data_IF_872877343027
#
_entry.id   IF_872877343027
#
_cell.length_a   1.000
_cell.length_b   1.000
_cell.length_c   1.000
_cell.angle_alpha   90.00
_cell.angle_beta   90.00
_cell.angle_gamma   90.00
#
_symmetry.space_group_name_H-M   'P 1'
#
loop_
_entity.id
_entity.type
_entity.pdbx_description
1 polymer ?
#
# COMPACT_ATOMS: atom_id res chain seq x y z
N UNK A 1 -11.13 11.09 -18.46
CA UNK A 1 -11.23 11.31 -18.58
C UNK A 1 -10.70 10.99 -17.93
N UNK A 2 -10.19 10.47 -17.27
CA UNK A 2 -9.81 10.01 -16.71
C UNK A 2 -8.47 9.41 -16.69
N UNK A 3 -8.36 9.63 -16.69
CA UNK A 3 -7.44 9.05 -17.12
C UNK A 3 -6.74 8.84 -15.99
N UNK A 4 -6.79 8.40 -15.00
CA UNK A 4 -6.06 8.45 -13.83
C UNK A 4 -5.33 7.21 -13.69
N UNK A 5 -4.90 6.70 -12.67
CA UNK A 5 -4.11 5.55 -12.67
C UNK A 5 -5.08 4.47 -11.63
N UNK A 6 -6.11 4.67 -11.05
CA UNK A 6 -6.73 4.42 -10.37
C UNK A 6 -6.70 3.20 -10.96
N UNK A 7 -6.75 1.89 -9.84
CA UNK A 7 -7.00 0.44 -9.74
C UNK A 7 -8.00 0.10 -9.19
N UNK A 8 -9.21 -1.11 -9.82
CA UNK A 8 -9.46 -1.71 -8.63
C UNK A 8 -9.05 -3.04 -7.63
N UNK A 9 -9.67 -3.41 -7.06
CA UNK A 9 -9.35 -4.09 -5.74
C UNK A 9 -8.67 -5.20 -6.53
N UNK A 10 -9.91 -5.73 -7.82
CA UNK A 10 -9.32 -6.81 -8.71
C UNK A 10 -8.29 -6.70 -9.38
N UNK A 11 -7.74 -5.46 -9.69
CA UNK A 11 -6.88 -4.98 -11.07
C UNK A 11 -5.29 -5.26 -9.85
N UNK A 12 -5.49 -4.64 -8.74
CA UNK A 12 -4.34 -4.42 -7.74
C UNK A 12 -4.41 -5.61 -7.55
N UNK A 13 -4.74 -6.70 -6.98
CA UNK A 13 -4.64 -8.21 -6.67
C UNK A 13 -3.96 -9.03 -7.52
N UNK A 14 -4.43 -8.87 -9.06
CA UNK A 14 -4.14 -9.72 -10.14
C UNK A 14 -2.19 -8.87 -10.09
N UNK A 15 -2.43 -7.43 -10.64
CA UNK A 15 -0.93 -7.17 -10.95
C UNK A 15 0.02 -7.31 -9.90
N UNK A 16 -0.40 -7.30 -8.72
CA UNK A 16 0.35 -7.13 -7.41
C UNK A 16 0.65 -8.59 -6.90
N UNK A 17 0.16 -9.97 -7.55
CA UNK A 17 -0.05 -10.97 -7.19
C UNK A 17 -0.74 -11.31 -5.20
N UNK A 18 -1.88 -10.43 -5.12
CA UNK A 18 -1.83 -10.13 -3.54
C UNK A 18 -3.69 -10.86 -3.31
N UNK A 19 -2.98 -11.58 -1.99
CA UNK A 19 -4.15 -12.01 -1.68
C UNK A 19 -4.93 -11.13 -1.51
N UNK A 20 -6.79 -11.72 -0.99
CA UNK A 20 -7.43 -10.21 -0.40
C UNK A 20 -7.17 -10.22 0.76
N UNK A 21 -6.56 -11.37 1.62
CA UNK A 21 -6.27 -11.14 2.98
C UNK A 21 -5.06 -9.76 2.96
N UNK A 22 -4.07 -10.16 1.52
CA UNK A 22 -3.20 -9.02 1.99
C UNK A 22 -3.39 -8.06 0.99
N UNK A 23 -4.06 -7.40 -0.04
CA UNK A 23 -4.59 -6.76 -0.07
C UNK A 23 -5.19 -5.41 1.26
N UNK A 24 -6.26 -6.21 1.80
CA UNK A 24 -6.64 -5.54 2.46
C UNK A 24 -5.37 -5.03 3.76
N UNK A 25 -4.80 -6.24 4.28
CA UNK A 25 -4.05 -5.32 4.93
C UNK A 25 -2.73 -4.14 4.53
N UNK A 26 -2.35 -4.15 3.08
CA UNK A 26 -1.99 -2.84 2.16
C UNK A 26 -2.40 -1.89 2.87
N UNK A 27 -4.06 -1.91 2.34
CA UNK A 27 -4.99 -0.60 1.93
C UNK A 27 -4.97 -0.02 3.46
N UNK A 28 -5.20 -1.28 4.68
CA UNK A 28 -4.81 -0.42 6.22
C UNK A 28 -3.95 0.46 6.49
N UNK A 29 -3.02 -0.05 6.08
CA UNK A 29 -1.56 -0.11 6.74
C UNK A 29 -1.45 1.71 5.90
N UNK A 30 -1.86 1.64 4.46
CA UNK A 30 -1.90 2.45 3.80
C UNK A 30 -2.37 3.94 4.38
N UNK A 31 -3.66 3.40 4.95
CA UNK A 31 -4.70 4.51 5.28
C UNK A 31 -4.33 4.95 6.72
N UNK A 32 -3.21 4.33 7.81
CA UNK A 32 -2.89 4.78 8.61
C UNK A 32 -1.84 6.11 8.34
N UNK A 33 -1.09 5.92 7.69
CA UNK A 33 -0.28 6.80 6.87
C UNK A 33 -1.17 8.00 6.51
N UNK A 34 -0.58 9.29 7.21
CA UNK A 34 -1.48 10.23 6.54
C UNK A 34 -0.80 11.41 5.31
N UNK A 35 0.45 10.65 4.80
CA UNK A 35 0.94 10.93 3.79
C UNK A 35 0.85 10.21 2.38
N UNK A 36 0.15 9.04 2.90
CA UNK A 36 -0.76 8.30 1.77
C UNK A 36 -2.03 7.81 1.93
N UNK A 37 -2.70 8.01 2.73
CA UNK A 37 -3.69 7.21 2.95
C UNK A 37 -5.02 7.67 2.00
N UNK A 38 -4.53 9.04 0.66
CA UNK A 38 -5.12 9.14 -0.39
C UNK A 38 -4.83 8.57 -1.72
N UNK A 39 -4.12 7.24 -0.94
CA UNK A 39 -3.82 6.54 -2.50
C UNK A 39 -5.24 5.43 -2.42
N UNK A 40 -5.92 5.42 -1.09
CA UNK A 40 -6.87 4.55 -1.17
C UNK A 40 -8.30 5.65 -1.34
N UNK A 41 -8.88 5.15 -2.10
CA UNK A 41 -9.91 5.84 -2.67
C UNK A 41 -11.09 4.74 -2.04
N UNK A 42 -12.29 5.16 -1.20
CA UNK A 42 -13.69 4.63 -1.34
C UNK A 42 -14.89 5.71 -1.84
N UNK A 43 -15.22 4.89 -2.71
CA UNK A 43 -16.57 5.49 -3.83
C UNK A 43 -18.03 5.71 -3.25
N UNK A 44 -17.79 5.54 -1.48
CA UNK A 44 -19.06 5.83 -0.54
C UNK A 44 -20.08 4.52 -0.85
N UNK A 45 -19.37 3.56 -1.27
CA UNK A 45 -20.28 2.41 -1.05
C UNK A 45 -19.29 0.87 -0.45
N UNK A 46 -19.15 0.13 -1.83
CA UNK A 46 -18.72 -1.35 -1.20
C UNK A 46 -16.98 -0.80 -2.54
N UNK A 47 -17.27 -0.36 -3.27
CA UNK A 47 -16.19 -0.35 -4.06
C UNK A 47 -15.27 0.63 -3.44
N UNK A 48 -13.78 0.37 -3.41
CA UNK A 48 -12.29 0.81 -3.53
C UNK A 48 -11.44 0.70 -4.56
N UNK A 49 -10.78 1.92 -4.72
CA UNK A 49 -10.10 2.03 -5.91
C UNK A 49 -8.95 2.46 -5.46
N UNK A 50 -7.63 2.07 -5.87
CA UNK A 50 -6.35 2.76 -5.14
C UNK A 50 -5.73 3.38 -6.64
N UNK A 51 -5.20 4.80 -5.87
CA UNK A 51 -4.34 5.12 -7.02
C UNK A 51 -3.29 4.81 -6.88
N UNK A 52 -2.65 4.03 -8.25
CA UNK A 52 -1.29 3.16 -8.77
C UNK A 52 -0.39 4.20 -7.98
N UNK A 53 -0.28 5.34 -8.86
CA UNK A 53 0.65 5.92 -8.45
C UNK A 53 1.90 6.34 -6.76
N UNK A 54 0.50 6.37 -6.25
CA UNK A 54 0.45 6.79 -4.51
C UNK A 54 0.49 5.63 -4.45
N UNK A 55 -0.13 4.74 -4.38
CA UNK A 55 -0.04 3.43 -4.05
C UNK A 55 1.80 2.65 -4.17
N UNK A 56 2.29 2.98 -5.71
CA UNK A 56 3.18 2.60 -5.41
C UNK A 56 4.59 3.24 -4.69
N UNK A 57 4.40 4.95 -4.42
CA UNK A 57 4.92 5.14 -3.23
C UNK A 57 4.87 5.12 -2.27
N UNK A 58 4.07 4.81 -1.31
CA UNK A 58 3.43 4.14 -0.54
C UNK A 58 4.14 2.93 -0.45
N UNK A 59 4.29 1.60 -1.59
CA UNK A 59 5.43 0.27 -1.18
C UNK A 59 6.39 0.72 -1.15
N UNK A 60 7.23 2.01 -1.74
CA UNK A 60 8.34 2.02 -1.66
C UNK A 60 9.06 2.63 -0.35
N UNK A 61 8.24 3.14 0.09
CA UNK A 61 7.75 3.44 1.44
C UNK A 61 8.42 2.77 2.90
N UNK A 62 6.77 1.53 2.26
CA UNK A 62 7.20 0.55 2.93
C UNK A 62 8.72 -0.21 3.01
N UNK A 63 8.93 -0.56 1.99
CA UNK A 63 10.41 -1.12 1.48
C UNK A 63 11.36 -0.28 2.69
N UNK A 64 11.63 0.59 2.20
CA UNK A 64 12.57 1.46 2.76
C UNK A 64 12.16 1.36 4.24
N UNK A 65 11.24 1.34 5.39
CA UNK A 65 11.44 1.12 6.53
C UNK A 65 11.79 -0.35 6.95
N UNK A 66 11.10 -1.71 5.99
CA UNK A 66 11.46 -2.53 6.23
C UNK A 66 13.31 -2.84 6.26
N UNK A 67 13.71 -2.24 5.01
CA UNK A 67 15.15 -2.35 4.90
C UNK A 67 15.50 -1.81 5.96
N UNK A 68 15.19 -0.38 6.26
CA UNK A 68 16.25 -0.21 7.39
C UNK A 68 16.10 -0.83 8.90
N UNK A 69 14.89 -1.36 9.12
CA UNK A 69 14.90 -2.38 9.94
C UNK A 69 15.77 -3.17 10.35
N UNK A 70 15.90 -4.26 9.02
CA UNK A 70 16.73 -5.11 8.69
C UNK A 70 18.60 -4.93 8.59
N UNK A 71 18.58 -3.73 8.44
CA UNK A 71 19.98 -3.62 7.88
C UNK A 71 20.29 -2.17 9.66
N UNK A 72 19.97 -1.97 10.36
CA UNK A 72 20.11 -1.76 11.57
C UNK A 72 20.29 -2.60 12.75
N UNK A 73 22.07 -2.50 12.96
CA UNK A 73 22.71 -3.42 13.65
C UNK A 73 22.22 -3.56 15.21
N UNK A 74 21.65 -2.37 15.73
CA UNK A 74 20.74 -2.26 16.98
C UNK A 74 20.07 -2.98 17.67
N UNK A 75 19.07 -3.13 16.18
CA UNK A 75 17.39 -3.64 16.53
C UNK A 75 18.13 -5.13 16.61
N UNK A 76 19.06 -5.60 15.38
CA UNK A 76 20.17 -7.20 16.07
C UNK A 76 20.19 -7.45 16.90
N UNK A 77 21.18 -6.43 17.58
CA UNK A 77 21.73 -6.98 18.68
C UNK A 77 21.59 -6.95 20.11
N UNK A 78 20.17 -6.60 19.96
CA UNK A 78 19.42 -7.08 21.33
C UNK A 78 18.91 -7.93 21.16
N UNK A 79 19.01 -8.70 19.99
CA UNK A 79 18.46 -10.11 20.44
C UNK A 79 19.08 -10.88 20.92
#
# INVERSE_FOLDING_TARGET
MMANNWKTKKEIMDDYGYSEGTFYSRCKECSLLPEYRDAIIHDGGQRTFVDENRFQDFLRYRSEQYRKRQLDPHIREEA
#
